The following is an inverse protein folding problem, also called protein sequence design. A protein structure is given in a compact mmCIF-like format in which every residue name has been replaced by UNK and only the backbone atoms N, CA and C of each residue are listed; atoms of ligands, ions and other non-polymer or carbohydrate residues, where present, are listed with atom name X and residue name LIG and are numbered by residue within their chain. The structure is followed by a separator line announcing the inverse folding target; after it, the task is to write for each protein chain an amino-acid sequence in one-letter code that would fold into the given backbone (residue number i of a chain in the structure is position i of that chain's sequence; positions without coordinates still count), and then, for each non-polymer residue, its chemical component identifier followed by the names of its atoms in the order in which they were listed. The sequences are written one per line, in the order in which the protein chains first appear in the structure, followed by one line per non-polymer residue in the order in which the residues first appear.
data_IF_666911503240
#
_entry.id   IF_666911503240
#
_cell.length_a   1.000
_cell.length_b   1.000
_cell.length_c   1.000
_cell.angle_alpha   90.00
_cell.angle_beta   90.00
_cell.angle_gamma   90.00
#
_symmetry.space_group_name_H-M   'P 1'
#
loop_
_entity.id
_entity.type
_entity.pdbx_description
1 polymer ?
#
# COMPACT_ATOMS: atom_id res chain seq x y z
N UNK A 1 3.25 5.03 -23.25
CA UNK A 1 2.74 3.81 -22.25
C UNK A 1 1.66 4.67 -21.18
N UNK A 2 0.18 3.78 -22.14
CA UNK A 2 -0.91 4.20 -21.12
C UNK A 2 -1.73 3.92 -20.09
N UNK A 3 -1.21 4.27 -19.05
CA UNK A 3 -1.63 3.93 -17.20
C UNK A 3 -2.39 4.52 -16.87
N UNK A 4 -2.99 4.40 -16.10
CA UNK A 4 -3.90 4.56 -15.35
C UNK A 4 -4.51 3.90 -13.66
N UNK A 5 -4.50 4.77 -13.32
CA UNK A 5 -4.74 4.65 -11.79
C UNK A 5 -6.27 4.45 -11.22
N UNK A 6 -6.74 3.48 -10.57
CA UNK A 6 -8.02 3.50 -9.50
C UNK A 6 -7.99 2.72 -8.67
N UNK A 7 -8.70 2.63 -7.75
CA UNK A 7 -9.41 1.94 -6.75
C UNK A 7 -10.14 0.50 -7.44
N UNK A 8 -9.43 -0.86 -6.95
CA UNK A 8 -9.86 -1.83 -7.28
C UNK A 8 -11.22 -2.21 -6.84
N UNK A 9 -11.73 -3.22 -7.86
CA UNK A 9 -13.55 -3.40 -7.00
C UNK A 9 -13.14 -5.16 -6.16
N UNK A 10 -14.12 -5.27 -6.27
CA UNK A 10 -14.06 -6.47 -4.91
C UNK A 10 -13.82 -7.97 -5.87
N UNK A 11 -14.44 -7.76 -7.54
CA UNK A 11 -14.07 -8.61 -8.15
C UNK A 11 -13.21 -8.87 -8.97
N UNK A 12 -12.33 -7.79 -8.90
CA UNK A 12 -10.49 -7.46 -9.35
C UNK A 12 -9.83 -8.71 -8.33
N UNK A 13 -10.21 -8.49 -7.28
CA UNK A 13 -9.02 -9.43 -6.07
C UNK A 13 -8.41 -10.21 -6.43
N UNK A 14 -8.50 -11.40 -7.30
CA UNK A 14 -8.33 -12.67 -7.47
C UNK A 14 -6.75 -12.17 -8.64
N UNK A 15 -6.57 -10.73 -9.27
CA UNK A 15 -5.75 -10.48 -10.30
C UNK A 15 -4.52 -10.28 -9.27
N UNK A 16 -4.87 -9.37 -8.40
CA UNK A 16 -3.09 -9.14 -7.30
C UNK A 16 -2.56 -10.49 -7.18
N UNK A 17 -3.13 -12.32 -7.35
CA UNK A 17 -1.69 -13.02 -7.08
C UNK A 17 -0.53 -12.98 -8.24
N UNK A 18 -1.10 -11.61 -9.69
CA UNK A 18 -0.57 -11.82 -10.88
C UNK A 18 0.93 -10.66 -10.19
N UNK A 19 1.00 -9.93 -9.28
CA UNK A 19 1.88 -9.48 -8.24
C UNK A 19 2.74 -9.68 -7.07
N UNK A 20 2.10 -10.48 -6.38
CA UNK A 20 2.34 -11.37 -5.04
C UNK A 20 2.02 -12.83 -4.88
N UNK A 21 2.34 -13.69 -4.70
CA UNK A 21 2.68 -15.18 -4.31
C UNK A 21 1.68 -14.78 -2.70
N UNK A 22 0.64 -15.28 -3.05
CA UNK A 22 -0.33 -15.43 -2.02
C UNK A 22 -0.02 -16.85 -0.86
N UNK A 23 0.27 -17.03 0.33
CA UNK A 23 0.21 -18.39 0.88
C UNK A 23 -1.32 -19.13 0.79
N UNK A 24 -2.26 -18.09 1.22
CA UNK A 24 -3.40 -18.62 1.29
C UNK A 24 -4.64 -17.38 0.44
N UNK A 25 -4.05 -17.87 -0.75
CA UNK A 25 -5.42 -16.44 -1.56
C UNK A 25 -7.21 -16.44 -1.29
N UNK A 26 -7.78 -17.14 -0.87
CA UNK A 26 -8.90 -17.57 -0.71
C UNK A 26 -8.84 -16.60 1.05
N UNK A 27 -8.29 -16.53 1.53
CA UNK A 27 -7.92 -15.81 2.81
C UNK A 27 -7.54 -14.67 2.75
N UNK A 28 -6.70 -14.22 1.15
CA UNK A 28 -6.55 -12.95 1.22
C UNK A 28 -7.65 -12.17 0.58
N UNK A 29 -8.84 -13.22 -0.61
CA UNK A 29 -9.83 -12.44 -0.63
C UNK A 29 -10.87 -11.85 0.29
N UNK A 30 -11.57 -12.77 1.26
CA UNK A 30 -12.15 -13.09 1.90
C UNK A 30 -11.91 -11.45 2.66
N UNK A 31 -10.70 -11.54 3.10
CA UNK A 31 -10.12 -10.80 4.51
C UNK A 31 -10.19 -8.76 3.41
N UNK A 32 -9.90 -8.49 2.25
CA UNK A 32 -9.93 -7.27 1.70
C UNK A 32 -11.11 -7.33 1.17
N UNK A 33 -11.83 -8.53 0.88
CA UNK A 33 -13.51 -7.62 0.27
C UNK A 33 -14.07 -7.53 1.79
N UNK A 34 -13.86 -7.69 2.94
CA UNK A 34 -14.49 -7.39 4.20
C UNK A 34 -14.13 -5.51 4.30
N UNK A 35 -12.49 -5.72 4.06
CA UNK A 35 -12.47 -4.40 4.91
C UNK A 35 -12.76 -3.17 3.81
N UNK A 36 -12.61 -3.57 2.35
CA UNK A 36 -13.24 -2.46 1.53
C UNK A 36 -14.70 -2.55 1.52
N UNK A 37 -15.16 -3.55 1.87
CA UNK A 37 -16.99 -3.16 2.15
C UNK A 37 -17.16 -2.91 3.29
N UNK A 38 -16.40 -2.86 3.99
CA UNK A 38 -16.38 -1.76 5.23
C UNK A 38 -16.04 -0.58 5.17
N UNK A 39 -15.42 0.21 4.12
CA UNK A 39 -14.93 1.44 3.93
C UNK A 39 -13.73 1.52 4.86
N UNK A 40 -12.90 0.19 5.97
CA UNK A 40 -11.61 0.34 6.10
C UNK A 40 -10.50 0.87 5.58
N UNK A 41 -10.42 0.34 3.87
CA UNK A 41 -9.46 0.13 3.33
C UNK A 41 -9.72 0.41 1.71
N UNK A 42 -8.87 0.32 0.81
CA UNK A 42 -8.83 0.76 -0.31
C UNK A 42 -7.63 0.29 -0.62
N UNK A 43 -7.94 -0.57 -1.97
CA UNK A 43 -6.49 -1.26 -2.67
C UNK A 43 -6.65 0.23 -4.15
N UNK A 44 -5.40 0.86 -4.37
CA UNK A 44 -5.74 1.52 -5.67
C UNK A 44 -4.33 0.84 -6.42
N UNK A 45 -5.14 0.43 -8.11
CA UNK A 45 -4.67 -0.62 -8.88
C UNK A 45 -3.60 0.49 -10.21
N UNK A 46 -2.49 0.21 -10.28
CA UNK A 46 -2.18 0.67 -11.53
C UNK A 46 -2.47 -0.18 -12.91
N UNK A 47 -2.91 0.13 -14.02
CA UNK A 47 -3.46 -0.49 -15.31
C UNK A 47 -2.46 0.10 -16.47
N UNK A 48 -2.00 -1.10 -17.37
CA UNK A 48 -1.73 -0.73 -18.67
C UNK A 48 -2.91 -1.76 -19.11
N UNK A 49 -3.35 -0.01 -19.53
CA UNK A 49 -4.93 -0.72 -20.70
C UNK A 49 -5.78 -1.15 -19.61
N UNK A 50 -6.15 -2.69 -19.65
CA UNK A 50 -6.61 -3.44 -19.19
C UNK A 50 -5.91 -4.17 -18.12
N UNK A 51 -4.30 -4.50 -18.23
CA UNK A 51 -3.51 -5.12 -17.57
C UNK A 51 -3.00 -4.48 -15.93
N UNK A 52 -3.32 -4.99 -14.92
CA UNK A 52 -3.01 -4.88 -13.66
C UNK A 52 -1.60 -4.82 -13.00
N UNK A 53 -0.89 -4.09 -13.23
CA UNK A 53 0.62 -4.03 -13.39
C UNK A 53 1.15 -3.28 -12.09
N UNK A 54 0.17 -2.73 -11.34
CA UNK A 54 0.82 -2.31 -9.87
C UNK A 54 -0.25 -2.08 -9.00
N UNK A 55 -0.47 -2.26 -7.64
CA UNK A 55 -0.58 -1.91 -6.62
C UNK A 55 -0.33 -1.31 -5.40
N UNK A 56 -0.85 -0.75 -4.07
CA UNK A 56 -0.78 0.44 -3.08
C UNK A 56 -2.26 0.04 -1.95
N UNK A 57 -1.86 -0.20 -1.16
CA UNK A 57 -3.40 -0.81 -0.11
C UNK A 57 -3.18 0.61 1.13
N UNK A 58 -3.92 1.18 0.90
CA UNK A 58 -5.01 2.09 1.80
C UNK A 58 -5.79 1.73 3.10
N UNK A 59 -5.29 1.81 4.22
CA UNK A 59 -5.88 1.71 5.34
C UNK A 59 -6.00 2.97 5.93
N UNK A 60 -7.67 3.17 6.18
CA UNK A 60 -8.07 4.53 7.03
C UNK A 60 -8.27 4.49 8.26
N UNK A 61 -8.22 3.34 8.43
CA UNK A 61 -8.29 2.93 10.31
C UNK A 61 -7.50 2.22 10.41
N UNK A 62 -6.94 1.80 11.61
CA UNK A 62 -6.02 0.73 12.31
C UNK A 62 -6.32 0.42 13.74
N UNK A 63 -6.50 -0.78 14.55
CA UNK A 63 -6.58 -0.62 16.08
C UNK A 63 -5.58 0.55 16.89
N UNK A 64 -4.21 0.49 15.57
CA UNK A 64 -3.19 1.29 16.73
C UNK A 64 -3.15 2.42 15.52
N UNK A 65 -3.12 3.63 16.57
CA UNK A 65 -3.50 5.20 16.03
C UNK A 65 -2.21 5.56 15.55
N UNK A 66 -1.01 5.14 15.75
CA UNK A 66 0.01 5.33 15.38
C UNK A 66 0.55 5.10 14.06
N UNK A 67 -0.21 3.95 13.46
CA UNK A 67 -0.68 3.71 11.72
C UNK A 67 -1.12 4.37 11.05
N UNK A 68 -2.98 4.64 11.85
CA UNK A 68 -3.80 5.17 10.99
C UNK A 68 -4.96 5.92 11.88
N UNK A 69 -5.33 7.02 11.36
CA UNK A 69 -6.35 8.19 12.12
C UNK A 69 -7.27 8.99 10.99
N UNK A 70 -8.41 8.00 10.75
CA UNK A 70 -9.73 8.24 10.01
C UNK A 70 -9.74 9.95 9.81
N UNK A 71 -8.80 10.27 8.20
CA UNK A 71 -9.23 11.68 7.78
C UNK A 71 -8.00 12.58 8.09
N UNK A 72 -7.13 12.21 9.33
CA UNK A 72 -5.43 12.89 9.32
C UNK A 72 -4.57 11.58 8.94
N UNK A 73 -4.46 10.79 8.92
CA UNK A 73 -2.88 9.44 8.59
C UNK A 73 -3.75 8.30 8.24
N UNK A 74 -3.15 8.39 6.74
CA UNK A 74 -3.29 6.73 6.48
C UNK A 74 -2.34 6.33 6.12
N UNK A 75 -2.09 4.93 6.45
CA UNK A 75 -1.40 3.76 6.70
C UNK A 75 -1.33 3.08 4.77
N UNK A 76 0.46 3.06 4.46
CA UNK A 76 0.30 2.76 3.22
C UNK A 76 0.84 1.14 3.77
N UNK A 77 0.63 0.15 2.73
CA UNK A 77 1.46 -0.64 2.48
C UNK A 77 0.92 -2.14 1.22
N UNK A 78 1.87 -3.27 0.78
CA UNK A 78 1.67 -3.59 -0.03
C UNK A 78 1.75 -3.12 -1.58
N UNK A 79 2.73 -2.04 -1.30
CA UNK A 79 3.53 -1.24 -2.75
C UNK A 79 4.35 -2.14 -3.33
N UNK A 80 3.63 -2.57 -4.80
CA UNK A 80 4.38 -3.76 -5.66
C UNK A 80 3.99 -3.12 -6.92
N UNK A 81 4.93 -3.18 -7.95
CA UNK A 81 4.93 -2.91 -9.35
C UNK A 81 5.13 -4.63 -9.91
N UNK A 82 4.74 -4.98 -11.33
CA UNK A 82 5.17 -5.87 -11.59
C UNK A 82 6.62 -6.07 -11.99
N UNK A 83 7.17 -7.15 -12.50
CA UNK A 83 8.39 -6.94 -12.40
C UNK A 83 8.89 -6.99 -14.43
N UNK A 84 8.08 -6.92 -14.61
CA UNK A 84 8.32 -6.68 -16.41
C UNK A 84 8.13 -4.70 -16.28
N UNK A 85 7.40 -4.20 -15.76
CA UNK A 85 7.37 -3.17 -15.74
C UNK A 85 7.86 -2.22 -14.29
N UNK A 86 9.38 -2.47 -14.07
CA UNK A 86 10.18 -2.21 -12.46
C UNK A 86 10.89 -1.10 -14.08
N UNK A 87 11.55 -0.18 -12.99
CA UNK A 87 12.32 0.85 -13.63
C UNK A 87 12.15 1.80 -14.19
N UNK A 88 10.78 2.01 -14.74
CA UNK A 88 10.40 2.77 -15.70
C UNK A 88 9.66 4.33 -14.94
N UNK A 89 9.74 4.22 -13.90
CA UNK A 89 8.69 5.60 -12.27
C UNK A 89 7.41 5.07 -12.48
N UNK A 90 6.70 3.55 -12.53
CA UNK A 90 5.76 3.50 -12.48
C UNK A 90 5.01 3.86 -10.75
N UNK A 91 6.46 2.93 -10.32
CA UNK A 91 6.05 3.08 -8.82
C UNK A 91 6.02 4.21 -7.92
N UNK A 92 6.67 5.06 -8.84
CA UNK A 92 6.64 6.56 -8.20
C UNK A 92 5.75 7.35 -8.28
N UNK A 93 5.22 6.93 -10.12
CA UNK A 93 4.16 7.67 -10.13
C UNK A 93 2.60 6.94 -9.50
N UNK A 94 2.55 6.03 -8.99
CA UNK A 94 1.33 5.51 -8.44
C UNK A 94 1.31 5.55 -6.94
N UNK A 95 2.57 5.86 -5.88
CA UNK A 95 2.87 6.21 -4.92
C UNK A 95 2.21 7.67 -4.68
N UNK A 96 2.89 8.38 -5.87
CA UNK A 96 2.54 10.20 -5.63
C UNK A 96 1.31 10.20 -6.07
N UNK A 97 0.37 9.61 -6.97
CA UNK A 97 -0.83 9.56 -7.09
C UNK A 97 -1.93 9.25 -5.96
N UNK A 98 -1.52 8.38 -5.37
CA UNK A 98 -2.11 8.40 -4.09
C UNK A 98 -2.25 9.04 -3.11
N UNK A 99 -1.16 9.55 -3.13
CA UNK A 99 -0.46 10.71 -1.82
C UNK A 99 -1.75 11.93 -2.42
N UNK A 100 -1.80 12.41 -3.70
CA UNK A 100 -2.18 13.48 -4.03
C UNK A 100 -3.60 13.54 -3.55
N UNK A 101 -4.59 12.40 -3.79
CA UNK A 101 -5.65 11.84 -4.11
C UNK A 101 -6.26 12.06 -2.40
N UNK A 102 -5.23 11.16 -1.89
CA UNK A 102 -5.48 11.38 -0.43
C UNK A 102 -5.52 12.45 0.30
N UNK A 103 -4.45 12.91 0.14
CA UNK A 103 -4.30 14.82 0.52
C UNK A 103 -5.32 15.42 -0.05
N UNK A 104 -6.00 15.88 -1.12
CA UNK A 104 -7.10 16.41 -1.34
C UNK A 104 -8.37 15.95 -0.71
N UNK A 105 -8.37 14.58 0.02
CA UNK A 105 -9.58 14.30 0.65
C UNK A 105 -9.13 14.43 2.25
N UNK A 106 -8.18 15.58 2.17
CA UNK A 106 -7.73 15.87 3.98
C UNK A 106 -6.79 14.99 4.75
N UNK A 107 -6.75 14.26 4.45
CA UNK A 107 -5.16 13.35 4.84
C UNK A 107 -3.83 14.37 4.78
N UNK A 108 -3.14 14.72 5.28
CA UNK A 108 -2.02 15.23 6.10
C UNK A 108 -1.12 14.39 6.42
N UNK A 109 -0.63 13.37 6.80
CA UNK A 109 -0.53 11.90 7.42
C UNK A 109 -0.35 11.46 6.97
N UNK A 110 1.08 10.32 6.47
CA UNK A 110 1.43 8.92 5.81
C UNK A 110 2.08 7.92 6.48
N UNK A 111 2.01 6.94 6.71
CA UNK A 111 2.74 5.69 7.43
C UNK A 111 3.17 4.98 6.49
N UNK A 112 4.12 4.34 6.68
CA UNK A 112 4.79 3.19 5.89
C UNK A 112 5.38 2.02 6.96
N UNK A 113 5.55 0.88 6.75
CA UNK A 113 6.22 -0.16 7.46
C UNK A 113 7.18 -0.53 6.41
N UNK A 114 8.54 -0.88 7.03
CA UNK A 114 9.74 -1.16 6.44
C UNK A 114 10.36 -2.08 7.09
N UNK A 115 10.50 -3.21 6.79
CA UNK A 115 11.48 -4.06 7.60
C UNK A 115 13.42 -3.76 7.35
N UNK A 116 13.80 -4.17 8.51
CA UNK A 116 15.16 -3.87 8.70
C UNK A 116 15.68 -4.34 7.62
N UNK A 117 16.06 -5.03 6.85
CA UNK A 117 16.58 -5.75 5.20
C UNK A 117 16.15 -5.20 4.20
N UNK A 118 15.12 -4.34 4.40
CA UNK A 118 14.52 -4.08 2.83
C UNK A 118 15.14 -2.60 2.31
N UNK A 119 16.82 -2.64 2.26
CA UNK A 119 17.07 -1.45 1.92
C UNK A 119 16.55 -0.89 0.39
N UNK A 120 16.06 -1.63 -0.67
CA UNK A 120 15.11 -0.89 -1.67
C UNK A 120 14.00 -0.06 -1.49
N UNK A 121 12.84 -0.99 -0.62
CA UNK A 121 12.44 -0.11 0.20
C UNK A 121 12.24 1.22 0.76
N UNK A 122 13.25 1.04 1.66
CA UNK A 122 14.00 1.92 2.95
C UNK A 122 14.24 3.55 1.97
N UNK A 123 14.84 3.15 0.67
CA UNK A 123 15.69 4.15 0.21
C UNK A 123 14.28 4.64 -0.94
N UNK A 124 13.49 3.83 -1.06
CA UNK A 124 12.51 4.49 -2.38
C UNK A 124 10.64 5.43 -1.27
N UNK A 125 11.09 4.85 -0.40
CA UNK A 125 10.03 5.70 0.24
C UNK A 125 10.87 7.20 0.99
N UNK A 126 12.00 7.01 1.42
CA UNK A 126 12.80 8.23 1.76
C UNK A 126 12.78 9.23 0.83
N UNK A 127 12.82 8.82 -0.22
CA UNK A 127 12.85 9.71 -1.25
C UNK A 127 11.49 10.68 -1.48
N UNK A 128 10.20 9.47 -0.74
CA UNK A 128 9.08 10.45 -0.82
C UNK A 128 8.92 11.28 0.83
N UNK A 129 9.79 11.15 1.36
CA UNK A 129 9.61 12.31 2.68
C UNK A 129 9.03 11.64 3.89
N UNK A 130 9.34 10.10 3.96
CA UNK A 130 9.12 9.24 4.99
C UNK A 130 10.29 8.73 5.85
N UNK A 131 10.54 9.67 6.71
CA UNK A 131 11.64 9.98 7.68
C UNK A 131 11.92 10.07 9.08
N UNK A 132 10.43 9.98 9.62
CA UNK A 132 10.56 9.65 11.21
C UNK A 132 10.31 8.12 11.09
N UNK A 133 11.03 7.48 12.14
CA UNK A 133 10.56 6.40 12.13
C UNK A 133 9.39 6.71 14.10
N UNK A 134 8.57 6.16 14.39
CA UNK A 134 7.50 6.59 15.00
C UNK A 134 6.84 5.00 15.86
N UNK A 135 7.54 4.39 15.51
CA UNK A 135 7.61 2.79 16.14
C UNK A 135 8.25 1.67 15.31
N UNK A 136 8.31 0.39 16.46
CA UNK A 136 8.86 -0.81 15.91
C UNK A 136 7.56 -1.69 15.90
N UNK A 137 7.21 -2.48 15.05
CA UNK A 137 6.21 -3.22 15.09
C UNK A 137 6.65 -4.92 15.07
N UNK A 138 5.90 -5.64 15.19
CA UNK A 138 5.28 -6.86 14.69
C UNK A 138 4.51 -7.33 14.33
N UNK A 139 4.74 -8.02 13.08
CA UNK A 139 3.28 -8.32 12.16
C UNK A 139 3.60 -9.87 11.97
N UNK A 140 1.96 -10.22 11.54
CA UNK A 140 2.08 -11.93 11.01
C UNK A 140 1.12 -11.60 10.06
N UNK A 141 2.06 -11.93 8.40
CA UNK A 141 0.83 -11.81 7.47
C UNK A 141 1.05 -13.19 6.91
N UNK A 142 -0.16 -13.78 6.47
CA UNK A 142 0.09 -15.36 5.59
C UNK A 142 0.97 -16.29 5.99
N UNK A 143 1.31 -16.69 6.98
CA UNK A 143 1.65 -17.34 7.71
C UNK A 143 3.18 -17.13 8.13
N UNK A 144 3.73 -15.96 7.83
CA UNK A 144 4.63 -15.61 7.96
C UNK A 144 4.95 -14.48 9.18
N UNK A 145 5.95 -14.42 10.09
CA UNK A 145 6.32 -13.23 10.67
C UNK A 145 7.39 -12.14 10.45
N UNK A 146 7.25 -11.01 10.79
CA UNK A 146 8.26 -10.20 10.79
C UNK A 146 8.13 -8.72 11.38
N UNK A 147 9.58 -8.37 11.39
CA UNK A 147 9.60 -7.06 12.52
C UNK A 147 9.73 -6.01 11.61
N UNK A 148 9.19 -4.32 11.70
CA UNK A 148 9.64 -3.72 10.51
C UNK A 148 9.37 -2.45 11.72
N UNK A 149 9.96 -1.12 11.22
CA UNK A 149 10.16 0.20 11.80
C UNK A 149 8.46 0.95 10.58
N UNK A 150 7.81 1.36 11.80
CA UNK A 150 6.80 2.07 11.03
C UNK A 150 7.22 3.54 10.67
N UNK A 151 7.54 3.87 9.55
CA UNK A 151 8.05 5.59 8.83
C UNK A 151 6.75 6.45 8.84
N UNK A 152 6.66 7.61 9.09
CA UNK A 152 6.06 9.05 8.62
C UNK A 152 6.11 9.83 7.91
N UNK A 153 5.17 10.16 6.88
CA UNK A 153 5.55 11.64 6.18
C UNK A 153 4.24 12.58 6.68
N UNK A 154 4.87 13.56 6.61
CA UNK A 154 3.99 14.94 6.78
C UNK A 154 3.94 15.53 5.98
N UNK A 155 2.90 16.22 5.50
CA UNK A 155 2.71 17.21 4.68
C UNK A 155 3.27 18.61 4.65
#
# INVERSE_FOLDING_TARGET
MNCTIRKITVSELPKLTELFDYNDIDGMISENTSLIQNGTMDIFILLEGEKLIGELHVSYESNDKLEAVRGVRAYLSAYRVHKDFQGMGLGKFLMKSVIDTLAAEGYSEFTVGVEDDNNRAFHIYKEFGFSEVIARKYEEYQGDGYEYNLYLKRL
#
